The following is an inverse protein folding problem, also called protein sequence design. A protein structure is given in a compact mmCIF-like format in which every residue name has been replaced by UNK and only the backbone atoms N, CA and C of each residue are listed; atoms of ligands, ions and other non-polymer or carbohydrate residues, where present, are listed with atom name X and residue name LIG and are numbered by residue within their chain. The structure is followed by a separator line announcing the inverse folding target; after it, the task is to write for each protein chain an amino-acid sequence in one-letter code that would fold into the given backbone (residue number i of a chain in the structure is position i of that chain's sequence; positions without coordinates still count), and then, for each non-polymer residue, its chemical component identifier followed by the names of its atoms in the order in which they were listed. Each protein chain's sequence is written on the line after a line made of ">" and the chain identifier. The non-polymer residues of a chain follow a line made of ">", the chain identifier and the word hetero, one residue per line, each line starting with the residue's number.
data_IF_921218728019
#
_entry.id   IF_921218728019
#
_cell.length_a   1.000
_cell.length_b   1.000
_cell.length_c   1.000
_cell.angle_alpha   90.00
_cell.angle_beta   90.00
_cell.angle_gamma   90.00
#
_symmetry.space_group_name_H-M   'P 1'
#
loop_
_entity.id
_entity.type
_entity.pdbx_description
1 polymer ?
#
# COMPACT_ATOMS: atom_id res chain seq x y z
N UNK A 1 -4.00 -2.59 2.38
CA UNK A 1 -5.41 -1.91 3.02
C UNK A 1 -5.82 -2.63 4.83
N UNK A 2 -5.57 -2.13 5.63
CA UNK A 2 -5.46 -2.31 6.97
C UNK A 2 -6.94 -2.14 7.74
N UNK A 3 -7.02 -2.49 9.22
CA UNK A 3 -8.07 -2.06 10.13
C UNK A 3 -7.42 -2.57 11.07
N UNK A 4 -8.29 -1.35 12.11
CA UNK A 4 -8.02 -1.55 13.57
C UNK A 4 -8.09 -2.46 14.15
N UNK A 5 -7.00 -3.04 15.07
CA UNK A 5 -7.16 -3.93 15.83
C UNK A 5 -7.13 -5.72 15.08
N UNK A 6 -6.37 -5.50 13.92
CA UNK A 6 -5.60 -6.24 13.38
C UNK A 6 -4.33 -6.36 13.61
N UNK A 7 -3.76 -7.81 13.62
CA UNK A 7 -2.11 -8.04 13.77
C UNK A 7 -1.66 -7.43 12.90
N UNK A 8 -0.61 -6.55 13.14
CA UNK A 8 0.55 -5.53 12.43
C UNK A 8 1.02 -5.91 10.89
N UNK A 9 1.04 -7.48 10.84
CA UNK A 9 1.56 -8.25 9.71
C UNK A 9 -0.03 -8.99 8.85
N UNK A 10 -1.22 -8.71 9.53
CA UNK A 10 -2.47 -8.98 8.74
C UNK A 10 -2.83 -7.95 7.75
N UNK A 11 -4.17 -8.16 7.37
CA UNK A 11 -4.60 -6.99 6.40
C UNK A 11 -5.79 -7.84 5.92
N UNK A 12 -6.70 -6.53 5.31
CA UNK A 12 -7.74 -6.98 4.44
C UNK A 12 -7.50 -7.46 2.89
N UNK A 13 -6.32 -6.10 2.53
CA UNK A 13 -6.39 -6.67 1.12
C UNK A 13 -4.62 -6.05 1.04
N UNK A 14 -3.84 -7.20 0.36
CA UNK A 14 -2.40 -7.12 -0.15
C UNK A 14 -2.05 -6.49 -1.36
N UNK A 15 -1.00 -5.88 -1.56
CA UNK A 15 -0.66 -5.28 -2.92
C UNK A 15 0.75 -5.45 -3.33
N UNK A 16 1.18 -7.19 -3.01
CA UNK A 16 2.72 -6.93 -2.59
C UNK A 16 3.89 -6.72 -3.88
N UNK A 17 3.53 -6.37 -5.11
CA UNK A 17 3.92 -6.45 -6.41
C UNK A 17 3.70 -4.89 -7.00
N UNK A 18 4.45 -3.80 -6.25
CA UNK A 18 4.38 -2.51 -6.46
C UNK A 18 4.69 -1.92 -7.78
N UNK A 19 5.23 -2.54 -8.65
CA UNK A 19 5.62 -2.08 -9.64
C UNK A 19 4.62 -2.80 -11.26
N UNK A 20 3.52 -3.61 -10.63
CA UNK A 20 2.03 -3.66 -11.47
C UNK A 20 1.06 -2.89 -11.37
N UNK A 21 1.44 -1.71 -9.72
CA UNK A 21 0.30 -1.00 -9.48
C UNK A 21 0.45 0.09 -10.57
N UNK A 22 -1.57 0.53 -11.53
CA UNK A 22 -1.31 1.42 -12.39
C UNK A 22 -2.44 2.44 -11.76
N UNK A 23 -2.69 3.76 -12.25
CA UNK A 23 -3.39 4.48 -11.86
C UNK A 23 -4.94 4.26 -11.46
N UNK A 24 -5.57 3.30 -12.09
CA UNK A 24 -6.60 2.61 -11.85
C UNK A 24 -6.57 2.16 -10.82
N UNK A 25 -6.01 1.24 -10.03
CA UNK A 25 -5.54 0.11 -9.13
C UNK A 25 -5.60 1.15 -7.67
N UNK A 26 -4.67 2.09 -7.55
CA UNK A 26 -4.58 2.88 -6.53
C UNK A 26 -6.70 3.75 -6.61
N UNK A 27 -7.24 4.12 -7.36
CA UNK A 27 -8.26 3.96 -7.36
C UNK A 27 -9.18 3.37 -7.34
N UNK A 28 -9.11 1.93 -7.25
CA UNK A 28 -9.75 0.32 -6.78
C UNK A 28 -9.48 0.39 -5.42
N UNK A 29 -8.42 0.69 -4.56
CA UNK A 29 -7.97 0.71 -3.38
C UNK A 29 -8.43 1.58 -2.65
N UNK A 30 -8.53 2.94 -2.68
CA UNK A 30 -9.30 3.83 -2.27
C UNK A 30 -10.65 3.40 -2.23
N UNK A 31 -11.07 2.94 -3.49
CA UNK A 31 -12.72 2.86 -3.74
C UNK A 31 -12.82 1.36 -2.29
N UNK A 32 -12.30 0.38 -2.40
CA UNK A 32 -12.77 -0.27 -1.88
C UNK A 32 -12.03 0.25 0.33
N UNK A 33 -11.25 0.75 0.25
CA UNK A 33 -11.08 1.27 1.28
C UNK A 33 -12.52 2.27 1.69
N UNK A 34 -12.40 2.78 1.33
CA UNK A 34 -14.11 3.58 1.62
C UNK A 34 -15.39 2.76 1.91
N UNK A 35 -15.47 1.71 1.37
CA UNK A 35 -16.24 0.30 1.41
C UNK A 35 -16.18 -0.37 2.66
N UNK A 36 -15.18 -0.63 2.91
CA UNK A 36 -14.72 -1.29 4.57
C UNK A 36 -14.66 -0.50 5.68
N UNK A 37 -14.56 1.22 5.38
CA UNK A 37 -14.95 2.12 6.18
C UNK A 37 -16.61 2.19 6.70
N UNK A 38 -17.18 1.97 5.66
CA UNK A 38 -18.69 1.87 5.68
C UNK A 38 -19.07 0.28 6.33
N UNK A 39 -18.85 -0.51 6.73
CA UNK A 39 -19.19 -1.75 6.84
C UNK A 39 -19.46 -2.54 5.72
N UNK A 40 -19.12 -2.42 5.05
CA UNK A 40 -19.52 -3.36 3.41
C UNK A 40 -18.32 -4.44 3.07
N UNK A 41 -18.97 -5.41 2.68
CA UNK A 41 -17.63 -6.38 2.23
C UNK A 41 -17.87 -6.11 0.47
N UNK A 42 -17.02 -5.31 0.29
CA UNK A 42 -16.36 -5.35 -1.21
C UNK A 42 -15.96 -6.41 -1.92
N UNK A 43 -15.69 -6.65 -3.44
CA UNK A 43 -15.27 -7.57 -4.08
C UNK A 43 -13.54 -7.52 -4.09
N UNK A 44 -12.34 -7.71 -3.41
CA UNK A 44 -10.98 -7.87 -3.43
C UNK A 44 -10.87 -6.79 -4.68
N UNK A 45 -9.67 -5.80 -4.81
CA UNK A 45 -9.16 -5.68 -6.13
C UNK A 45 -8.42 -7.15 -6.58
N UNK A 46 -8.67 -6.89 -7.85
CA UNK A 46 -7.92 -8.32 -8.43
C UNK A 46 -6.31 -8.17 -8.48
N UNK A 47 -6.05 -9.79 -7.97
CA UNK A 47 -4.58 -9.78 -7.94
C UNK A 47 -4.04 -9.85 -8.82
N UNK A 48 -2.59 -9.21 -9.00
CA UNK A 48 -1.30 -9.36 -10.23
C UNK A 48 -0.27 -9.42 -9.60
N UNK A 49 0.31 -10.80 -10.32
CA UNK A 49 1.45 -11.29 -9.60
C UNK A 49 2.26 -11.60 -10.98
N UNK A 50 3.56 -11.09 -11.12
CA UNK A 50 4.29 -11.43 -12.25
C UNK A 50 5.04 -12.07 -11.53
N UNK A 51 5.94 -13.23 -12.27
CA UNK A 51 6.66 -14.35 -11.80
C UNK A 51 7.94 -13.49 -11.92
N UNK A 52 8.03 -12.73 -12.53
CA UNK A 52 9.58 -11.43 -12.91
C UNK A 52 9.57 -10.29 -12.56
N UNK A 53 8.84 -10.46 -11.66
CA UNK A 53 8.42 -9.11 -10.53
C UNK A 53 10.09 -8.80 -10.07
N UNK A 54 10.03 -9.75 -9.23
CA UNK A 54 11.13 -10.02 -8.44
C UNK A 54 12.44 -9.82 -8.95
N UNK A 55 13.21 -10.97 -9.85
CA UNK A 55 14.19 -10.45 -10.48
C UNK A 55 14.18 -9.41 -11.35
N UNK A 56 13.46 -8.34 -12.04
CA UNK A 56 13.84 -7.02 -12.63
C UNK A 56 13.78 -6.08 -11.41
N UNK A 57 12.90 -6.10 -10.36
CA UNK A 57 12.60 -5.00 -9.23
C UNK A 57 13.37 -5.24 -7.64
N UNK A 58 13.49 -6.30 -7.42
CA UNK A 58 14.10 -6.51 -5.91
C UNK A 58 15.04 -5.83 -5.34
N UNK A 59 15.95 -5.57 -6.18
CA UNK A 59 17.23 -4.64 -5.99
C UNK A 59 17.02 -3.68 -5.66
N UNK A 60 16.13 -2.98 -6.96
CA UNK A 60 15.62 -1.68 -6.96
C UNK A 60 14.92 -1.05 -5.54
N UNK A 61 13.62 -1.86 -5.23
CA UNK A 61 12.77 -2.30 -4.31
C UNK A 61 13.70 -1.95 -2.79
N UNK A 62 14.55 -2.74 -2.86
CA UNK A 62 15.36 -2.52 -1.52
C UNK A 62 16.14 -1.88 -1.43
N UNK A 63 17.20 -1.09 -2.25
CA UNK A 63 17.55 0.72 -2.20
C UNK A 63 16.70 1.67 -2.12
N UNK A 64 15.62 1.45 -2.58
CA UNK A 64 14.43 2.74 -2.41
C UNK A 64 13.94 2.41 -0.89
N UNK A 65 13.76 1.49 -0.72
CA UNK A 65 13.29 1.39 0.83
C UNK A 65 14.57 0.92 2.02
N UNK A 66 15.96 1.29 1.74
CA UNK A 66 17.10 1.91 2.54
C UNK A 66 16.81 3.62 2.29
N UNK A 67 16.52 4.17 1.44
CA UNK A 67 16.42 5.61 1.49
C UNK A 67 15.32 6.08 2.06
N UNK A 68 14.47 4.94 2.20
CA UNK A 68 13.09 5.61 3.28
C UNK A 68 13.43 5.47 4.17
N UNK A 69 14.32 4.46 4.37
CA UNK A 69 14.09 4.38 5.61
C UNK A 69 15.15 5.29 6.62
N UNK A 70 16.40 6.02 6.13
CA UNK A 70 16.85 6.95 6.68
C UNK A 70 16.22 7.73 7.08
N UNK A 71 15.11 8.01 6.83
CA UNK A 71 14.46 9.57 7.23
C UNK A 71 13.28 8.75 8.65
N UNK A 72 13.57 7.66 9.04
CA UNK A 72 12.59 6.95 10.18
C UNK A 72 13.35 8.01 11.55
N UNK A 73 12.48 8.78 12.26
CA UNK A 73 12.84 9.70 13.13
C UNK A 73 11.73 8.53 14.64
N UNK A 74 13.20 8.38 15.71
CA UNK A 74 12.11 6.68 16.66
C UNK A 74 11.27 7.62 17.57
N UNK A 75 9.95 7.32 17.86
CA UNK A 75 8.54 7.95 18.22
C UNK A 75 8.47 8.83 18.15
N UNK A 76 8.54 9.60 17.00
CA UNK A 76 7.75 10.54 16.14
C UNK A 76 6.34 10.26 15.71
N UNK A 77 5.36 11.19 16.35
CA UNK A 77 4.21 11.25 16.07
C UNK A 77 4.11 11.37 14.64
N UNK A 78 2.73 10.54 14.05
CA UNK A 78 2.73 10.77 12.30
C UNK A 78 2.30 12.35 12.49
N UNK A 79 2.08 13.26 10.97
CA UNK A 79 2.02 14.46 11.23
C UNK A 79 0.54 14.54 9.83
N UNK A 80 -0.29 15.45 10.34
CA UNK A 80 -1.43 15.44 9.09
C UNK A 80 -0.66 16.48 8.06
N UNK A 81 -1.21 15.62 6.89
CA UNK A 81 -1.11 16.26 5.52
C UNK A 81 -1.61 17.23 5.05
N UNK A 82 -1.73 18.20 4.14
CA UNK A 82 -2.60 18.85 3.39
C UNK A 82 -1.84 18.82 2.01
N UNK A 83 -3.28 18.21 1.02
CA UNK A 83 -2.87 17.57 -0.21
C UNK A 83 -3.43 18.94 -1.04
N UNK A 84 -2.46 19.30 -2.32
CA UNK A 84 -3.39 20.00 -3.39
C UNK A 84 -3.01 19.36 -4.58
N UNK A 85 -3.98 19.50 -5.54
CA UNK A 85 -4.15 19.05 -6.71
C UNK A 85 -3.70 19.88 -7.93
N UNK A 86 -2.73 20.02 -8.14
CA UNK A 86 -2.70 20.94 -9.41
C UNK A 86 -3.56 20.50 -10.54
#
# INVERSE_FOLDING_TARGET
>A
IHQKDLFPLSNLELFPQAPLLERRHFRMIGKNAAKYAKGETPNPVPQMNDQMARPKYQAVAALLHIKETEHVVKNAAPVGMKVSFK
#
